data_IF_824407042179
#
_entry.id   IF_824407042179
#
_cell.length_a   1.000
_cell.length_b   1.000
_cell.length_c   1.000
_cell.angle_alpha   90.00
_cell.angle_beta   90.00
_cell.angle_gamma   90.00
#
_symmetry.space_group_name_H-M   'P 1'
#
loop_
_entity.id
_entity.type
_entity.pdbx_description
1 polymer ?
#
# COMPACT_ATOMS: atom_id res chain seq x y z
N UNK A 1 1.14 0.72 -10.81
CA UNK A 1 1.86 1.78 -10.80
C UNK A 1 3.41 1.56 -10.87
N UNK A 2 3.92 2.28 -10.69
CA UNK A 2 5.78 2.47 -10.70
C UNK A 2 5.86 3.51 -9.98
N UNK A 3 6.75 3.38 -8.77
CA UNK A 3 7.05 3.26 -7.68
C UNK A 3 8.28 4.37 -8.18
N UNK A 4 9.07 3.74 -8.94
CA UNK A 4 10.35 5.11 -9.09
C UNK A 4 10.16 6.42 -9.62
N UNK A 5 8.62 6.76 -10.13
CA UNK A 5 8.14 7.42 -10.91
C UNK A 5 7.65 8.07 -10.09
N UNK A 6 7.35 8.08 -8.86
CA UNK A 6 6.00 8.43 -8.04
C UNK A 6 7.35 9.73 -6.94
N UNK A 7 7.46 11.28 -7.20
CA UNK A 7 7.59 11.97 -6.96
C UNK A 7 7.65 11.64 -5.20
N UNK A 8 6.33 11.97 -4.77
CA UNK A 8 5.60 11.75 -2.84
C UNK A 8 6.12 10.38 -2.58
N UNK A 9 7.06 9.56 -3.15
CA UNK A 9 7.53 8.60 -2.23
C UNK A 9 8.54 9.00 -1.28
N UNK A 10 8.28 8.17 0.14
CA UNK A 10 9.63 8.48 0.95
C UNK A 10 10.64 7.14 1.61
N UNK A 11 11.48 6.84 2.03
CA UNK A 11 12.07 5.98 2.07
C UNK A 11 11.91 5.66 3.72
N UNK A 12 11.13 4.31 3.97
CA UNK A 12 10.65 4.20 5.42
C UNK A 12 11.49 3.50 5.77
N UNK A 13 12.41 2.72 4.92
CA UNK A 13 12.92 1.58 5.91
C UNK A 13 14.39 1.53 5.21
N UNK A 14 15.92 1.52 5.63
CA UNK A 14 16.50 1.40 4.41
C UNK A 14 17.31 0.00 5.12
N UNK A 15 17.72 -0.43 4.13
CA UNK A 15 18.62 -1.84 4.42
C UNK A 15 17.83 -2.91 5.22
N UNK A 16 16.49 -3.25 5.21
CA UNK A 16 15.95 -4.42 6.14
C UNK A 16 16.52 -5.71 5.36
N UNK A 17 16.92 -6.38 6.78
CA UNK A 17 17.24 -7.87 6.18
C UNK A 17 15.56 -8.51 5.77
N UNK A 18 15.82 -9.27 4.24
CA UNK A 18 14.54 -9.84 4.05
C UNK A 18 14.79 -11.40 3.20
N UNK A 19 14.85 -12.53 4.34
CA UNK A 19 15.34 -13.80 3.61
C UNK A 19 17.00 -13.76 3.07
N UNK A 20 17.32 -12.80 4.19
CA UNK A 20 19.18 -12.96 3.79
C UNK A 20 19.67 -11.93 2.70
N UNK A 21 18.64 -11.20 1.90
CA UNK A 21 19.03 -9.69 1.03
C UNK A 21 18.22 -8.45 1.79
N UNK A 22 19.33 -7.54 1.57
CA UNK A 22 18.86 -5.88 2.08
C UNK A 22 18.13 -5.50 1.10
N UNK A 23 16.86 -5.27 1.49
CA UNK A 23 15.74 -4.52 0.92
C UNK A 23 15.40 -3.15 1.12
N UNK A 24 14.93 -2.29 0.54
CA UNK A 24 14.20 -0.39 1.17
C UNK A 24 12.89 -0.80 1.16
N UNK A 25 12.59 -0.41 2.28
CA UNK A 25 10.62 -0.50 1.95
C UNK A 25 10.65 1.22 1.69
N UNK A 26 9.75 1.32 0.89
CA UNK A 26 9.14 3.06 0.33
C UNK A 26 7.76 2.97 1.31
N UNK A 27 7.42 4.62 1.81
CA UNK A 27 5.83 4.65 1.30
C UNK A 27 5.56 6.24 0.85
N UNK A 28 4.08 5.62 0.04
CA UNK A 28 3.75 7.12 -0.66
C UNK A 28 2.18 6.90 -0.19
N UNK A 29 1.96 8.65 -0.61
CA UNK A 29 0.40 8.33 -0.28
C UNK A 29 -0.54 8.75 -1.21
N UNK A 30 0.39 8.48 -2.51
CA UNK A 30 -0.47 8.74 -3.73
C UNK A 30 -1.52 7.61 -3.84
N UNK A 31 -2.70 7.97 -4.25
CA UNK A 31 -3.91 7.82 -4.25
C UNK A 31 -3.94 6.78 -6.09
N UNK A 32 -3.21 6.75 -6.78
CA UNK A 32 -2.95 5.97 -7.72
C UNK A 32 -2.38 4.79 -7.46
N UNK A 33 -3.22 3.78 -7.16
CA UNK A 33 -2.45 2.33 -7.19
C UNK A 33 -2.81 1.19 -7.91
N UNK A 34 -2.08 0.77 -8.07
CA UNK A 34 -2.85 -0.71 -8.87
C UNK A 34 -3.46 -1.65 -8.07
N UNK A 35 -4.85 -1.29 -8.06
CA UNK A 35 -5.60 -2.64 -8.22
C UNK A 35 -5.57 -3.97 -8.33
N UNK A 36 -4.96 -4.76 -8.83
CA UNK A 36 -4.69 -5.97 -8.81
C UNK A 36 -3.11 -6.10 -7.81
N UNK A 37 -2.67 -5.35 -7.58
CA UNK A 37 -1.10 -5.55 -6.77
C UNK A 37 -2.20 -5.38 -5.52
N UNK A 38 -3.06 -4.33 -5.03
CA UNK A 38 -3.72 -4.72 -3.85
C UNK A 38 -4.93 -5.48 -3.61
N UNK A 39 -5.34 -6.22 -4.58
CA UNK A 39 -6.16 -7.46 -4.78
C UNK A 39 -5.39 -8.67 -4.23
N UNK A 40 -3.71 -8.70 -5.25
CA UNK A 40 -2.74 -9.71 -4.77
C UNK A 40 -2.16 -9.92 -3.34
N UNK A 41 -1.90 -8.80 -2.78
CA UNK A 41 -1.76 -8.13 -1.66
C UNK A 41 -2.82 -8.62 -0.50
N UNK A 42 -3.89 -8.18 -0.29
CA UNK A 42 -5.13 -8.78 0.48
C UNK A 42 -5.43 -10.37 0.53
N UNK A 43 -5.46 -10.83 -0.78
CA UNK A 43 -5.21 -12.53 -1.28
C UNK A 43 -3.98 -13.38 -0.06
N UNK A 44 -2.50 -12.82 0.14
CA UNK A 44 -1.54 -13.04 0.78
C UNK A 44 -2.16 -13.24 2.07
N UNK A 45 -2.92 -12.78 2.71
CA UNK A 45 -3.50 -12.32 3.90
C UNK A 45 -4.77 -13.34 4.40
N UNK A 46 -5.43 -13.49 2.78
CA UNK A 46 -6.73 -14.55 3.13
C UNK A 46 -8.13 -13.55 3.12
N UNK A 47 -7.49 -12.03 3.14
CA UNK A 47 -9.16 -11.48 2.87
C UNK A 47 -9.78 -11.63 1.83
N UNK A 48 -11.13 -11.47 1.77
CA UNK A 48 -11.81 -11.56 0.59
C UNK A 48 -12.09 -10.90 -0.09
N UNK A 49 -12.00 -11.17 -1.79
CA UNK A 49 -11.91 -10.14 -2.57
C UNK A 49 -13.45 -8.94 -3.00
N UNK A 50 -12.96 -7.86 -3.12
CA UNK A 50 -14.07 -6.79 -3.62
C UNK A 50 -14.13 -6.61 -4.85
N UNK A 51 -15.25 -6.10 -5.33
CA UNK A 51 -15.15 -6.13 -6.84
C UNK A 51 -14.53 -4.68 -6.66
N UNK A 52 -13.28 -4.61 -7.80
CA UNK A 52 -12.29 -3.34 -8.46
C UNK A 52 -13.10 -2.21 -8.49
N UNK A 53 -14.25 -2.19 -8.79
CA UNK A 53 -15.20 -0.94 -9.04
C UNK A 53 -15.18 0.10 -7.55
N UNK A 54 -15.79 -0.58 -6.69
CA UNK A 54 -16.16 -0.40 -5.49
C UNK A 54 -14.69 -0.11 -4.23
N UNK A 55 -13.68 -0.73 -4.87
CA UNK A 55 -12.38 -0.63 -4.46
C UNK A 55 -12.05 1.14 -4.67
N UNK A 56 -12.02 1.44 -5.77
CA UNK A 56 -11.48 2.37 -6.28
C UNK A 56 -12.41 3.45 -6.23
N UNK A 57 -13.51 3.18 -5.67
CA UNK A 57 -14.70 4.79 -5.33
C UNK A 57 -13.97 4.62 -3.77
N UNK A 58 -13.48 3.89 -2.68
CA UNK A 58 -13.22 3.62 -1.48
C UNK A 58 -11.98 4.76 -1.20
N UNK A 59 -10.98 4.07 -2.93
CA UNK A 59 -9.73 4.82 -2.47
C UNK A 59 -10.02 6.37 -2.82
N UNK A 60 -10.77 6.46 -3.72
CA UNK A 60 -10.73 8.13 -4.10
C UNK A 60 -11.16 8.97 -3.06
N UNK A 61 -12.00 8.56 -2.29
CA UNK A 61 -13.26 9.08 -1.11
C UNK A 61 -12.19 9.28 -0.01
N UNK A 62 -11.32 8.49 0.22
CA UNK A 62 -10.67 7.98 1.20
C UNK A 62 -9.73 9.46 1.88
N UNK A 63 -9.62 9.95 2.96
CA UNK A 63 -8.80 11.00 3.67
C UNK A 63 -7.47 10.57 3.46
N UNK A 64 -7.32 9.76 3.73
CA UNK A 64 -5.28 9.17 3.15
C UNK A 64 -5.12 7.75 2.73
N UNK A 65 -4.62 7.66 2.42
CA UNK A 65 -4.01 6.01 1.74
C UNK A 65 -2.38 6.05 1.95
N UNK A 66 -1.85 4.92 2.60
CA UNK A 66 -0.67 4.75 2.99
C UNK A 66 -0.36 3.57 1.75
N UNK A 67 0.37 3.25 1.02
CA UNK A 67 0.88 2.14 0.33
C UNK A 67 3.37 2.13 0.52
N UNK A 68 2.90 0.50 1.13
CA UNK A 68 4.08 0.29 1.17
C UNK A 68 4.57 -0.51 0.24
N UNK A 69 5.98 -0.38 -0.76
CA UNK A 69 6.69 -1.41 -1.67
C UNK A 69 8.01 -1.20 -1.10
N UNK A 70 8.24 -2.58 -1.62
CA UNK A 70 10.18 -2.78 -2.20
C UNK A 70 10.33 -2.92 -3.46
N UNK A 71 11.39 -2.75 -4.17
CA UNK A 71 11.75 -2.45 -4.84
C UNK A 71 12.54 -4.10 -5.74
N UNK A 72 11.97 -5.08 -6.12
CA UNK A 72 12.97 -6.00 -6.64
C UNK A 72 12.88 -6.39 -8.24
N UNK A 73 14.14 -6.46 -8.48
CA UNK A 73 14.16 -6.81 -10.20
C UNK A 73 13.19 -6.01 -10.93
N UNK A 74 13.67 -4.50 -10.98
CA UNK A 74 13.10 -3.13 -11.56
C UNK A 74 11.35 -3.41 -11.29
N UNK A 75 11.12 -4.40 -10.74
CA UNK A 75 9.11 -4.39 -10.04
C UNK A 75 9.21 -4.07 -8.71
N UNK A 76 8.17 -2.60 -9.15
CA UNK A 76 7.20 -2.92 -7.30
C UNK A 76 6.77 -3.62 -6.83
N UNK A 77 6.60 -3.88 -5.82
CA UNK A 77 5.84 -4.97 -5.07
C UNK A 77 4.98 -4.50 -4.07
N UNK A 78 3.83 -3.97 -4.12
CA UNK A 78 3.47 -3.95 -2.90
C UNK A 78 3.07 -4.90 -1.76
N UNK A 79 3.58 -3.98 -0.31
CA UNK A 79 3.81 -4.70 0.81
C UNK A 79 2.48 -4.98 1.76
N UNK A 80 2.33 -3.52 1.76
CA UNK A 80 1.88 -3.07 3.53
C UNK A 80 0.31 -1.68 2.49
N UNK A 81 -0.47 -1.66 2.70
CA UNK A 81 -1.67 -1.25 2.87
C UNK A 81 -2.37 -0.78 3.88
N UNK A 82 -3.05 0.53 4.16
CA UNK A 82 -3.67 1.31 4.74
C UNK A 82 -4.35 2.47 4.06
N UNK A 83 -5.91 2.64 4.81
CA UNK A 83 -6.32 4.00 4.45
C UNK A 83 -7.04 3.92 5.58
N UNK A 84 -7.94 5.85 5.76
CA UNK A 84 -8.19 6.76 6.70
C UNK A 84 -9.15 7.12 5.92
N UNK A 85 -10.26 7.35 6.86
CA UNK A 85 -11.50 8.04 6.48
C UNK A 85 -11.76 9.63 7.40
N UNK A 86 -12.13 10.56 7.29
CA UNK A 86 -12.27 11.50 8.68
C UNK A 86 -13.40 12.65 7.89
N UNK A 87 -13.95 13.10 9.08
CA UNK A 87 -14.84 14.03 8.80
C UNK A 87 -14.52 15.36 8.55
N UNK A 88 -13.08 15.43 8.60
CA UNK A 88 -12.32 16.83 8.26
C UNK A 88 -12.55 17.51 9.50
N UNK A 89 -13.03 17.64 10.73
CA UNK A 89 -13.36 18.06 11.99
C UNK A 89 -12.99 17.59 13.43
N UNK A 90 -13.16 16.17 13.68
CA UNK A 90 -13.10 15.60 14.96
C UNK A 90 -12.57 14.26 14.95
N UNK A 91 -12.61 13.58 13.80
CA UNK A 91 -12.23 12.20 13.83
C UNK A 91 -11.29 11.66 12.47
N UNK A 92 -10.77 10.88 12.71
CA UNK A 92 -9.76 10.09 11.43
C UNK A 92 -9.97 8.30 11.90
N UNK A 93 -10.81 7.79 11.13
CA UNK A 93 -10.75 6.27 11.65
C UNK A 93 -9.93 5.35 10.11
N UNK A 94 -9.53 4.66 11.23
CA UNK A 94 -8.05 4.01 9.65
C UNK A 94 -9.00 2.45 9.39
N UNK A 95 -9.03 2.08 8.58
CA UNK A 95 -9.44 1.11 8.04
C UNK A 95 -8.60 -0.13 7.06
N UNK A 96 -8.67 -1.01 7.03
CA UNK A 96 -8.59 -1.78 5.92
C UNK A 96 -6.50 -1.80 6.00
N UNK A 97 -5.78 -2.00 7.60
CA UNK A 97 -4.89 -2.33 7.36
C UNK A 97 -4.38 -3.27 7.39
N UNK A 98 -3.52 -3.35 6.29
CA UNK A 98 -3.24 -5.29 5.58
C UNK A 98 -1.64 -4.84 5.58
N UNK A 99 -0.53 -6.01 6.06
CA UNK A 99 0.42 -6.31 5.97
C UNK A 99 1.06 -7.61 4.87
N UNK A 100 1.71 -7.66 3.98
CA UNK A 100 1.80 -9.36 3.60
C UNK A 100 2.27 -9.88 4.47
N UNK A 101 2.02 -10.91 4.86
CA UNK A 101 3.09 -12.19 5.95
C UNK A 101 4.22 -12.60 6.43
N UNK A 102 4.88 -11.86 4.84
CA UNK A 102 5.77 -12.28 4.78
C UNK A 102 7.03 -11.19 5.48
N UNK A 103 6.45 -10.09 5.89
CA UNK A 103 6.98 -9.29 6.22
C UNK A 103 6.09 -8.76 7.68
#
# INVERSE_FOLDING_TARGET
MNIRNIEDKVLLINQLNYRGNKINIYLTTNKNINLYDLEKLCDSVGWVRRPFKKVKIAIEHSFLIISLFHIKDNSNILIGFARATSDHAFNVTIWDVVVNSDF
#
